data_IF_025360853379
#
_entry.id   IF_025360853379
#
_cell.length_a   1.000
_cell.length_b   1.000
_cell.length_c   1.000
_cell.angle_alpha   90.00
_cell.angle_beta   90.00
_cell.angle_gamma   90.00
#
_symmetry.space_group_name_H-M   'P 1'
#
loop_
_entity.id
_entity.type
_entity.pdbx_description
1 polymer ?
#
# COMPACT_ATOMS: atom_id res chain seq x y z
N UNK A 1 -33.45 -30.89 -63.44
CA UNK A 1 -32.19 -31.33 -62.99
C UNK A 1 -31.35 -30.07 -62.46
N UNK A 2 -31.64 -29.04 -62.84
CA UNK A 2 -30.62 -27.65 -62.09
C UNK A 2 -31.06 -27.26 -60.39
N UNK A 3 -31.79 -27.54 -59.75
CA UNK A 3 -32.21 -27.13 -57.95
C UNK A 3 -31.24 -27.70 -57.13
N UNK A 4 -31.03 -29.00 -57.91
CA UNK A 4 -30.10 -29.64 -56.80
C UNK A 4 -28.64 -28.84 -56.91
N UNK A 5 -28.24 -28.66 -57.65
CA UNK A 5 -26.95 -28.11 -58.04
C UNK A 5 -26.92 -26.80 -56.95
N UNK A 6 -27.74 -25.50 -57.43
CA UNK A 6 -27.94 -24.38 -56.69
C UNK A 6 -27.80 -24.09 -55.45
N UNK A 7 -28.71 -25.57 -54.61
CA UNK A 7 -28.23 -25.57 -53.32
C UNK A 7 -27.24 -25.91 -52.68
N UNK A 8 -26.57 -27.05 -53.29
CA UNK A 8 -25.18 -27.48 -53.17
C UNK A 8 -24.31 -26.53 -52.51
N UNK A 9 -24.00 -25.60 -54.01
CA UNK A 9 -23.05 -24.54 -54.41
C UNK A 9 -23.27 -23.41 -53.81
N UNK A 10 -24.90 -23.03 -52.78
CA UNK A 10 -25.21 -22.26 -51.93
C UNK A 10 -24.58 -22.68 -50.19
N UNK A 11 -24.72 -24.03 -50.27
CA UNK A 11 -24.59 -24.34 -48.55
C UNK A 11 -22.89 -24.39 -48.59
N UNK A 12 -21.99 -24.32 -49.47
CA UNK A 12 -20.33 -24.54 -49.80
C UNK A 12 -19.86 -23.17 -49.49
N UNK A 13 -20.34 -22.33 -50.15
CA UNK A 13 -20.14 -20.58 -49.57
C UNK A 13 -21.02 -20.18 -48.36
N UNK A 14 -21.73 -20.38 -47.79
CA UNK A 14 -22.58 -20.41 -46.73
C UNK A 14 -21.77 -20.77 -45.49
N UNK A 15 -21.51 -21.64 -45.54
CA UNK A 15 -20.90 -22.74 -44.48
C UNK A 15 -20.00 -21.62 -43.58
N UNK A 16 -18.85 -21.31 -44.63
CA UNK A 16 -17.82 -20.30 -43.66
C UNK A 16 -18.56 -19.17 -42.75
N UNK A 17 -19.09 -18.76 -43.57
CA UNK A 17 -19.68 -17.16 -43.06
C UNK A 17 -20.44 -17.50 -41.53
N UNK A 18 -21.35 -19.03 -41.65
CA UNK A 18 -21.77 -19.38 -40.41
C UNK A 18 -20.90 -19.80 -39.45
N UNK A 19 -20.03 -20.40 -39.99
CA UNK A 19 -18.85 -21.33 -38.80
C UNK A 19 -18.27 -19.88 -38.17
N UNK A 20 -18.06 -18.74 -38.92
CA UNK A 20 -17.21 -17.80 -38.27
C UNK A 20 -18.46 -17.08 -37.30
N UNK A 21 -19.46 -17.29 -37.82
CA UNK A 21 -20.62 -16.13 -36.64
C UNK A 21 -20.99 -17.00 -35.58
N UNK A 22 -20.81 -18.37 -35.65
CA UNK A 22 -20.91 -19.76 -34.45
C UNK A 22 -19.73 -19.16 -33.70
N UNK A 23 -18.64 -19.37 -34.47
CA UNK A 23 -17.43 -19.60 -33.55
C UNK A 23 -17.61 -18.23 -32.70
N UNK A 24 -17.54 -16.99 -33.36
CA UNK A 24 -17.60 -15.87 -32.43
C UNK A 24 -18.57 -15.55 -31.61
N UNK A 25 -19.78 -15.87 -31.81
CA UNK A 25 -20.60 -15.79 -30.67
C UNK A 25 -20.64 -17.04 -29.56
N UNK A 26 -19.99 -18.07 -29.71
CA UNK A 26 -19.81 -19.01 -28.67
C UNK A 26 -18.47 -18.61 -28.11
N UNK A 27 -17.45 -17.70 -28.72
CA UNK A 27 -16.41 -17.15 -27.89
C UNK A 27 -16.50 -15.55 -27.12
N UNK A 28 -17.66 -15.23 -27.71
CA UNK A 28 -18.37 -14.21 -26.82
C UNK A 28 -18.68 -14.08 -25.62
N UNK A 29 -19.12 -15.02 -25.04
CA UNK A 29 -19.74 -15.14 -23.83
C UNK A 29 -18.50 -15.79 -22.80
N UNK A 30 -17.24 -16.59 -23.51
CA UNK A 30 -16.18 -17.09 -22.53
C UNK A 30 -14.91 -15.86 -22.82
N UNK A 31 -14.95 -14.81 -23.55
CA UNK A 31 -13.69 -14.27 -22.55
C UNK A 31 -14.24 -13.34 -21.33
N UNK A 32 -13.17 -13.79 -20.32
CA UNK A 32 -13.06 -12.82 -19.60
C UNK A 32 -12.71 -11.30 -19.41
N UNK A 33 -13.68 -10.40 -18.94
CA UNK A 33 -13.19 -8.86 -19.07
C UNK A 33 -11.86 -8.84 -18.74
N UNK A 34 -11.17 -8.39 -19.94
CA UNK A 34 -9.57 -8.26 -19.75
C UNK A 34 -9.95 -7.34 -18.29
N UNK A 35 -10.88 -6.11 -17.96
CA UNK A 35 -10.63 -5.51 -16.79
C UNK A 35 -10.69 -6.54 -15.47
N UNK A 36 -10.93 -7.23 -15.54
CA UNK A 36 -11.56 -8.27 -14.31
C UNK A 36 -9.69 -8.81 -13.75
N UNK A 37 -9.11 -9.05 -14.82
CA UNK A 37 -7.46 -9.75 -15.00
C UNK A 37 -6.82 -8.65 -14.40
N UNK A 38 -6.59 -7.32 -14.93
CA UNK A 38 -5.93 -6.59 -14.39
C UNK A 38 -6.14 -5.98 -12.61
N UNK A 39 -7.96 -5.81 -12.27
CA UNK A 39 -7.58 -5.62 -11.03
C UNK A 39 -7.20 -6.90 -10.52
N UNK A 40 -7.72 -7.79 -10.45
CA UNK A 40 -6.77 -8.92 -9.77
C UNK A 40 -4.80 -8.99 -9.85
N UNK A 41 -4.80 -9.08 -10.55
CA UNK A 41 -3.36 -8.88 -10.72
C UNK A 41 -2.71 -7.49 -9.84
N UNK A 42 -3.03 -6.46 -10.05
CA UNK A 42 -3.11 -5.11 -8.91
C UNK A 42 -3.07 -5.61 -7.37
N UNK A 43 -4.40 -6.37 -6.82
CA UNK A 43 -4.66 -6.08 -5.70
C UNK A 43 -3.83 -7.57 -5.34
N UNK A 44 -3.13 -8.75 -5.90
CA UNK A 44 -2.31 -9.56 -5.68
C UNK A 44 -0.99 -8.90 -5.08
N UNK A 45 -0.46 -8.29 -6.11
CA UNK A 45 0.79 -7.60 -5.82
C UNK A 45 0.91 -6.43 -4.67
N UNK A 46 -0.51 -5.72 -4.43
CA UNK A 46 -0.38 -5.06 -2.97
C UNK A 46 -0.71 -5.68 -2.37
N UNK A 47 -1.50 -7.18 -1.81
CA UNK A 47 -1.71 -7.95 -0.93
C UNK A 47 -0.12 -8.70 -0.70
N UNK A 48 0.62 -9.17 -2.05
CA UNK A 48 1.89 -9.81 -1.55
C UNK A 48 3.02 -8.45 -1.02
N UNK A 49 2.88 -7.43 -0.93
CA UNK A 49 3.58 -6.16 -0.45
C UNK A 49 3.37 -5.99 1.08
N UNK A 50 1.88 -6.16 0.81
CA UNK A 50 1.56 -5.72 2.45
C UNK A 50 1.91 -6.86 3.30
N UNK A 51 1.71 -7.93 2.73
CA UNK A 51 1.83 -9.24 3.92
C UNK A 51 3.84 -9.41 4.07
N UNK A 52 3.80 -8.77 2.85
CA UNK A 52 5.61 -8.96 3.37
C UNK A 52 6.12 -7.87 4.28
N UNK A 53 5.40 -6.84 4.39
CA UNK A 53 5.80 -5.56 5.23
C UNK A 53 5.27 -5.97 6.64
N UNK A 54 4.17 -6.79 6.54
CA UNK A 54 3.65 -7.71 7.65
C UNK A 54 4.04 -8.86 8.34
N UNK A 55 4.78 -9.53 7.51
CA UNK A 55 5.73 -10.73 8.14
C UNK A 55 7.00 -10.45 8.52
N UNK A 56 7.33 -9.17 7.97
CA UNK A 56 8.36 -9.04 8.51
C UNK A 56 8.97 -7.98 9.91
N UNK A 57 7.45 -7.04 10.14
CA UNK A 57 7.39 -6.76 11.15
C UNK A 57 7.36 -7.25 11.93
N UNK A 58 6.37 -8.55 11.74
CA UNK A 58 6.24 -9.46 13.19
C UNK A 58 7.63 -10.36 12.95
N UNK A 59 8.56 -10.49 12.49
CA UNK A 59 9.72 -11.32 12.57
C UNK A 59 10.91 -10.25 13.52
N UNK A 60 10.69 -8.95 13.21
CA UNK A 60 11.61 -8.13 13.70
C UNK A 60 11.58 -7.73 15.13
N UNK A 61 10.31 -7.90 15.70
CA UNK A 61 9.67 -7.74 17.08
C UNK A 61 9.82 -8.80 18.05
N UNK A 62 10.74 -8.65 19.12
CA UNK A 62 11.05 -9.81 19.91
C UNK A 62 9.69 -9.69 21.50
N UNK A 63 8.94 -8.69 20.91
CA UNK A 63 7.55 -8.69 21.68
C UNK A 63 5.92 -8.99 20.23
N UNK A 64 5.90 -10.31 20.31
CA UNK A 64 4.49 -10.31 19.60
C UNK A 64 3.99 -8.47 19.10
N UNK A 65 4.24 -9.00 17.94
CA UNK A 65 3.11 -8.05 17.03
C UNK A 65 1.70 -8.52 17.25
N UNK A 66 1.03 -8.37 17.59
CA UNK A 66 -0.50 -8.49 18.39
C UNK A 66 -0.97 -7.55 17.56
N UNK A 67 -1.18 -7.78 16.40
CA UNK A 67 -2.15 -6.34 15.70
C UNK A 67 -3.41 -6.37 15.98
N UNK A 68 -3.47 -6.31 17.76
CA UNK A 68 -4.55 -5.74 18.14
C UNK A 68 -5.25 -4.74 17.29
N UNK A 69 -6.01 -4.36 16.92
CA UNK A 69 -6.96 -3.70 16.25
C UNK A 69 -7.16 -2.56 17.42
N UNK A 70 -5.91 -1.82 17.73
CA UNK A 70 -6.60 -0.40 18.96
C UNK A 70 -6.29 0.56 18.28
N UNK A 71 -7.53 0.50 16.69
CA UNK A 71 -7.67 1.79 15.52
C UNK A 71 -7.13 2.93 16.34
N UNK A 72 -5.83 2.99 15.42
CA UNK A 72 -5.46 4.29 15.71
C UNK A 72 -5.88 5.10 14.70
N UNK A 73 -6.78 4.58 13.70
CA UNK A 73 -7.55 5.02 12.58
C UNK A 73 -8.59 5.98 13.82
N UNK A 74 -9.03 7.64 13.50
CA UNK A 74 -10.12 8.10 13.81
C UNK A 74 -11.42 8.08 13.16
N UNK A 75 -12.67 8.41 13.89
CA UNK A 75 -13.64 7.93 13.02
C UNK A 75 -14.20 8.22 12.03
N UNK A 76 -13.12 10.07 11.39
CA UNK A 76 -13.92 10.53 10.14
C UNK A 76 -12.41 9.82 9.07
N UNK A 77 -11.70 9.03 9.59
CA UNK A 77 -10.49 8.19 8.42
C UNK A 77 -11.25 6.94 8.44
N UNK A 78 -12.17 6.25 8.99
CA UNK A 78 -13.55 5.52 8.60
C UNK A 78 -14.15 5.54 7.65
N UNK A 79 -14.93 6.92 7.80
CA UNK A 79 -16.11 7.12 6.75
C UNK A 79 -14.61 7.94 5.27
N UNK A 80 -13.47 8.40 5.88
CA UNK A 80 -12.81 8.21 4.87
C UNK A 80 -12.89 6.64 3.78
N UNK A 81 -12.25 5.84 4.02
CA UNK A 81 -12.33 4.54 3.89
C UNK A 81 -13.57 4.11 2.83
N UNK A 82 -14.48 4.64 3.31
CA UNK A 82 -15.80 4.32 2.18
C UNK A 82 -15.94 4.91 1.16
N UNK A 83 -15.62 6.35 1.28
CA UNK A 83 -15.10 6.96 -0.10
C UNK A 83 -14.16 6.86 -1.01
N UNK A 84 -13.02 6.65 0.05
CA UNK A 84 -11.63 6.67 -0.83
C UNK A 84 -10.68 5.90 -0.05
N UNK A 85 -10.80 4.55 -0.24
CA UNK A 85 -9.39 3.16 0.38
C UNK A 85 -7.99 4.02 -0.10
N UNK A 86 -7.88 4.43 -1.18
CA UNK A 86 -6.56 5.33 -1.69
C UNK A 86 -6.55 6.54 -0.93
N UNK A 87 -7.48 7.19 -0.59
CA UNK A 87 -7.15 8.58 0.24
C UNK A 87 -6.88 8.32 1.75
N UNK A 88 -7.76 6.83 2.36
CA UNK A 88 -7.06 6.64 3.59
C UNK A 88 -5.52 6.92 4.10
N UNK A 89 -5.02 5.52 2.56
CA UNK A 89 -3.35 5.15 2.79
C UNK A 89 -2.77 6.64 2.73
N UNK A 90 -3.18 7.53 1.64
CA UNK A 90 -2.37 8.61 0.93
C UNK A 90 -2.53 9.71 2.30
N UNK A 91 -3.84 9.55 3.13
CA UNK A 91 -3.62 10.68 4.39
C UNK A 91 -2.93 10.11 5.55
N UNK A 92 -3.00 8.59 5.59
CA UNK A 92 -2.01 7.70 7.12
C UNK A 92 -0.80 7.83 6.38
N UNK A 93 -0.23 7.63 5.35
CA UNK A 93 1.27 8.40 5.05
C UNK A 93 1.98 9.72 5.03
N UNK A 94 0.91 10.46 4.57
CA UNK A 94 1.17 12.37 5.44
C UNK A 94 1.28 12.28 6.55
N UNK A 95 0.33 11.81 7.97
CA UNK A 95 0.62 11.44 9.20
C UNK A 95 2.09 11.13 8.93
N UNK A 96 2.38 10.18 8.91
CA UNK A 96 3.51 9.28 9.31
C UNK A 96 4.93 10.42 8.77
N UNK A 97 4.96 11.16 7.61
CA UNK A 97 6.33 12.24 7.14
C UNK A 97 5.85 12.89 7.92
N UNK A 98 4.82 13.76 8.51
CA UNK A 98 4.49 15.00 9.53
C UNK A 98 5.32 14.51 10.45
N UNK A 99 5.26 13.25 11.21
CA UNK A 99 5.34 12.70 12.21
C UNK A 99 6.67 12.69 12.39
N UNK A 100 7.35 12.01 11.35
CA UNK A 100 8.62 12.07 10.84
C UNK A 100 9.79 13.15 11.20
N UNK A 101 9.18 14.31 10.45
CA UNK A 101 9.53 15.58 9.91
C UNK A 101 9.55 16.83 11.43
N UNK A 102 8.47 16.33 12.14
CA UNK A 102 8.86 16.56 13.62
C UNK A 102 9.30 16.36 14.28
N UNK A 103 9.81 15.24 14.58
CA UNK A 103 10.79 14.68 15.31
C UNK A 103 11.76 14.58 15.38
N UNK A 104 12.50 15.35 13.94
CA UNK A 104 13.58 15.61 13.42
C UNK A 104 13.75 17.07 13.53
N UNK A 105 12.71 17.65 13.46
CA UNK A 105 12.84 19.19 14.14
C UNK A 105 13.42 19.26 15.19
N UNK A 106 12.16 18.87 16.68
CA UNK A 106 12.40 18.69 17.40
C UNK A 106 13.73 18.30 18.25
N UNK A 107 14.00 17.44 17.63
CA UNK A 107 16.12 16.99 17.67
C UNK A 107 17.20 17.55 16.95
N UNK A 108 16.71 19.35 16.55
CA UNK A 108 17.40 20.53 16.08
C UNK A 108 17.83 20.45 14.47
N UNK A 109 17.20 19.18 13.97
CA UNK A 109 17.32 19.65 12.49
C UNK A 109 16.18 20.61 11.49
N UNK A 110 16.70 21.77 11.60
CA UNK A 110 16.27 22.93 11.09
C UNK A 110 15.57 23.08 9.48
N UNK A 111 16.03 22.02 8.78
CA UNK A 111 15.46 22.11 7.00
C UNK A 111 14.04 20.86 7.16
N UNK A 112 13.84 20.53 7.60
CA UNK A 112 12.85 19.26 7.94
C UNK A 112 12.15 19.19 6.94
N UNK A 113 12.48 19.02 5.45
CA UNK A 113 11.50 19.42 4.45
C UNK A 113 11.34 18.02 3.74
N UNK A 114 12.14 16.70 4.09
CA UNK A 114 12.29 16.18 3.45
C UNK A 114 12.40 14.79 4.28
N UNK A 115 10.80 13.52 4.17
CA UNK A 115 10.59 12.77 5.22
C UNK A 115 11.82 11.74 5.26
N UNK A 116 12.45 11.12 4.07
CA UNK A 116 13.38 10.02 3.80
C UNK A 116 14.67 10.99 4.41
N UNK A 117 15.09 12.23 4.75
CA UNK A 117 16.34 12.90 5.26
C UNK A 117 16.70 13.51 6.43
N UNK A 118 15.11 13.59 7.01
CA UNK A 118 14.71 13.22 8.37
C UNK A 118 14.62 12.22 9.02
N UNK A 119 14.16 10.83 8.37
CA UNK A 119 14.39 9.46 9.27
C UNK A 119 16.23 9.07 9.25
N UNK A 120 16.68 9.52 8.54
CA UNK A 120 18.28 9.53 8.25
C UNK A 120 18.71 9.97 9.45
N UNK A 121 18.73 11.38 9.21
CA UNK A 121 18.81 12.12 10.67
C UNK A 121 18.87 11.21 11.77
N UNK A 122 17.53 10.86 12.23
CA UNK A 122 17.09 10.68 13.45
C UNK A 122 18.03 8.85 13.62
N UNK A 123 18.37 8.50 12.69
CA UNK A 123 19.15 7.14 12.46
C UNK A 123 20.66 7.40 12.90
N UNK A 124 20.81 8.49 12.51
CA UNK A 124 22.44 9.31 12.69
C UNK A 124 22.47 9.27 14.25
N UNK A 125 21.76 10.22 14.76
CA UNK A 125 21.47 10.36 16.15
C UNK A 125 20.92 8.56 17.25
N UNK A 126 21.00 7.76 16.31
CA UNK A 126 20.24 6.64 17.10
C UNK A 126 18.92 6.75 17.84
N UNK A 127 18.21 7.86 17.19
CA UNK A 127 16.88 8.21 18.05
C UNK A 127 16.11 7.18 17.66
N UNK A 128 16.14 6.29 16.20
CA UNK A 128 15.34 5.25 15.84
C UNK A 128 16.07 4.55 15.57
N UNK A 129 15.44 3.14 15.85
CA UNK A 129 15.93 1.98 15.15
C UNK A 129 16.08 1.20 14.07
N UNK A 130 16.56 0.70 13.58
CA UNK A 130 17.31 0.30 12.14
C UNK A 130 16.28 -0.20 11.78
N UNK A 131 14.93 -0.86 12.36
CA UNK A 131 14.00 -1.78 12.02
C UNK A 131 13.00 -0.89 11.41
N UNK A 132 12.64 0.12 12.08
CA UNK A 132 11.97 1.06 11.78
C UNK A 132 12.24 2.86 10.58
N UNK A 133 13.06 2.48 10.62
CA UNK A 133 14.01 2.92 9.20
C UNK A 133 13.74 2.12 8.32
N UNK A 134 14.06 0.59 7.99
CA UNK A 134 13.61 -0.35 6.94
C UNK A 134 12.01 -0.30 6.72
N UNK A 135 11.31 -0.26 8.23
CA UNK A 135 9.77 -0.15 7.60
C UNK A 135 9.41 0.86 6.85
N UNK A 136 10.12 2.33 7.56
CA UNK A 136 9.53 3.51 6.66
C UNK A 136 9.83 3.22 5.15
N UNK A 137 11.64 3.20 4.80
CA UNK A 137 11.29 3.05 3.21
C UNK A 137 10.67 2.19 2.35
N UNK A 138 10.01 1.03 3.39
CA UNK A 138 9.38 -0.01 2.38
C UNK A 138 8.07 0.58 1.86
N UNK A 139 7.48 1.50 3.12
CA UNK A 139 6.27 2.09 3.05
C UNK A 139 6.56 2.92 2.12
N UNK A 140 6.98 4.23 2.32
CA UNK A 140 7.37 5.03 1.43
C UNK A 140 7.41 4.56 -0.84
N UNK A 141 8.01 3.30 -0.51
CA UNK A 141 8.24 2.46 -1.88
C UNK A 141 6.97 1.81 -2.25
N UNK A 142 6.08 1.32 -1.05
CA UNK A 142 4.63 1.32 -1.76
C UNK A 142 4.08 2.37 -1.95
N UNK A 143 4.41 3.27 -1.13
CA UNK A 143 3.28 4.63 -1.30
C UNK A 143 3.97 5.26 -2.69
N UNK A 144 5.15 5.32 -3.41
CA UNK A 144 5.49 6.02 -4.45
C UNK A 144 4.56 5.09 -5.75
N UNK A 145 4.77 3.82 -5.53
CA UNK A 145 3.88 2.68 -6.32
C UNK A 145 2.27 3.38 -6.28
N UNK A 146 1.37 3.77 -5.45
CA UNK A 146 -0.25 4.11 -5.46
C UNK A 146 -0.07 5.62 -6.01
N UNK A 147 0.85 6.32 -6.23
CA UNK A 147 0.68 7.03 -7.77
C UNK A 147 0.03 7.01 -8.73
N UNK A 148 0.22 5.85 -9.25
CA UNK A 148 -0.08 5.14 -10.46
C UNK A 148 -1.57 3.77 -10.21
N UNK A 149 -2.38 4.26 -9.45
CA UNK A 149 -3.06 3.76 -8.88
C UNK A 149 -4.44 3.85 -8.94
N UNK A 150 -5.91 3.14 -9.66
CA UNK A 150 -6.95 3.95 -9.42
C UNK A 150 -7.88 3.47 -8.23
N UNK A 151 -8.79 4.59 -7.57
CA UNK A 151 -9.19 4.43 -6.89
C UNK A 151 -10.48 3.09 -6.37
N UNK A 152 -10.80 2.68 -7.57
CA UNK A 152 -11.58 1.26 -7.69
C UNK A 152 -10.50 0.27 -7.81
N UNK A 153 -9.78 -0.08 -7.30
CA UNK A 153 -8.65 -1.48 -7.70
C UNK A 153 -8.09 -1.73 -6.25
N UNK A 154 -8.35 -1.51 -4.90
CA UNK A 154 -8.44 -1.44 -3.89
C UNK A 154 -9.79 -1.46 -2.63
N UNK A 155 -9.38 -2.89 -1.92
CA UNK A 155 -10.69 -3.28 -0.75
C UNK A 155 -10.48 -2.50 0.06
N UNK A 156 -11.56 -1.80 1.08
CA UNK A 156 -12.32 -1.01 1.82
C UNK A 156 -10.76 -1.64 3.07
N UNK A 157 -11.03 -2.73 3.44
CA UNK A 157 -10.95 -3.45 4.56
C UNK A 157 -9.10 -3.69 4.32
N UNK A 158 -8.71 -3.27 3.51
CA UNK A 158 -7.10 -3.63 3.20
C UNK A 158 -6.67 -2.19 3.22
N UNK A 159 -7.24 -1.36 2.44
CA UNK A 159 -6.41 0.15 2.99
C UNK A 159 -6.90 0.36 4.71
N UNK A 160 -7.86 0.08 5.40
CA UNK A 160 -8.15 0.40 6.65
C UNK A 160 -6.88 -0.58 7.09
N UNK A 161 -6.54 -1.64 7.13
CA UNK A 161 -5.73 -2.07 7.62
C UNK A 161 -3.99 -2.28 7.29
N UNK A 162 -3.39 -1.39 6.06
CA UNK A 162 -2.86 -0.79 6.05
C UNK A 162 -2.48 0.52 6.76
N UNK A 163 -3.29 1.57 6.42
CA UNK A 163 -3.27 2.58 7.21
C UNK A 163 -3.26 2.88 8.41
N UNK A 164 -3.50 1.45 9.69
CA UNK A 164 -3.58 1.23 11.08
C UNK A 164 -2.31 0.73 11.03
N UNK A 165 -1.13 -0.03 9.84
CA UNK A 165 -0.18 -0.39 10.16
C UNK A 165 0.95 1.29 10.15
N UNK A 166 0.49 2.27 8.92
CA UNK A 166 1.40 3.27 9.10
C UNK A 166 1.19 3.92 9.80
N UNK A 167 0.13 4.39 10.74
CA UNK A 167 0.10 4.95 11.73
C UNK A 167 0.34 4.76 13.27
N UNK A 168 0.52 3.03 13.29
CA UNK A 168 1.27 2.74 14.53
C UNK A 168 2.53 2.69 14.19
N UNK A 169 3.13 2.57 13.06
CA UNK A 169 4.76 2.74 13.09
C UNK A 169 5.13 4.28 13.21
N UNK A 170 4.50 5.27 12.59
CA UNK A 170 4.38 6.42 13.11
C UNK A 170 4.19 6.80 14.86
N UNK A 171 3.64 6.57 15.56
CA UNK A 171 3.63 6.55 16.74
C UNK A 171 4.99 5.90 17.22
N UNK A 172 5.21 4.76 16.97
CA UNK A 172 6.41 4.02 17.58
C UNK A 172 7.75 4.82 17.57
N UNK A 173 8.03 5.55 16.05
CA UNK A 173 8.82 6.88 15.49
C UNK A 173 8.90 7.73 16.83
N UNK A 174 7.58 7.97 16.88
CA UNK A 174 7.18 9.27 17.87
C UNK A 174 7.86 8.71 19.37
N UNK A 175 7.46 7.70 20.13
CA UNK A 175 8.07 7.73 21.17
C UNK A 175 9.35 6.67 21.50
N UNK A 176 9.91 5.99 20.07
CA UNK A 176 11.38 6.29 20.55
C UNK A 176 12.16 6.62 20.22
N UNK A 177 12.03 8.19 19.29
CA UNK A 177 12.82 9.37 19.45
C UNK A 177 12.40 10.44 20.93
N UNK A 178 11.55 10.29 21.19
CA UNK A 178 11.22 11.12 22.49
C UNK A 178 11.71 10.20 23.75
N UNK A 179 11.73 9.05 23.65
CA UNK A 179 12.58 8.64 24.69
C UNK A 179 14.31 8.32 24.50
N UNK A 180 14.65 8.38 23.44
CA UNK A 180 16.13 7.86 23.04
C UNK A 180 16.28 9.56 23.64
N UNK A 181 15.77 10.84 22.90
CA UNK A 181 16.44 11.97 23.37
C UNK A 181 16.35 12.56 24.65
N UNK A 182 15.06 11.81 25.58
CA UNK A 182 15.05 12.39 27.13
C UNK A 182 16.55 11.17 27.82
N UNK A 183 16.97 10.49 27.12
CA UNK A 183 18.19 9.47 27.65
C UNK A 183 18.95 10.40 26.74
N UNK A 184 19.56 11.18 26.42
CA UNK A 184 20.64 11.69 25.78
C UNK A 184 20.89 12.81 26.57
N UNK A 185 20.41 14.01 26.49
CA UNK A 185 20.24 14.58 27.76
C UNK A 185 20.21 14.40 28.93
N UNK A 186 19.71 13.24 29.70
CA UNK A 186 20.18 13.11 30.95
C UNK A 186 21.32 13.02 30.97
N UNK A 187 22.21 11.56 30.19
CA UNK A 187 23.33 11.39 30.37
C UNK A 187 24.40 12.71 29.97
N UNK A 188 23.93 13.72 29.28
CA UNK A 188 25.14 14.99 29.14
C UNK A 188 24.65 15.83 30.16
N UNK A 189 23.51 15.78 30.88
CA UNK A 189 23.46 16.75 32.38
C UNK A 189 24.72 16.09 33.41
N UNK A 190 24.66 14.50 33.29
CA UNK A 190 25.13 14.13 34.32
C UNK A 190 27.11 14.06 33.81
N UNK A 191 26.99 14.70 32.86
CA UNK A 191 28.62 14.54 32.36
C UNK A 191 29.25 15.89 32.79
N UNK A 192 28.47 17.00 33.10
CA UNK A 192 28.38 18.42 33.30
C UNK A 192 28.60 18.90 35.02
N UNK A 193 28.26 17.84 35.82
CA UNK A 193 28.17 17.65 37.08
C UNK A 193 28.87 17.03 37.92
#
# INVERSE_FOLDING_TARGET
MEWQSIISSGIQHLAWPITILVITFALKNKIPDVSKLKINDVEVEFEKTVNAIRNDAKATSSGSWKITSTSSLLPNMLQLAEKSPLGLILQSWDILEQTVLQCASENGFKDAYNAAVAIQYLDEKKLVKEDKLNLFFRLYALNKRFSNFENEQLPKERAIETADMTLKIAEEIRQEAKHNQALAVNVQKAARS
#
